data_IF_475068510827
#
_entry.id   IF_475068510827
#
_cell.length_a   1.000
_cell.length_b   1.000
_cell.length_c   1.000
_cell.angle_alpha   90.00
_cell.angle_beta   90.00
_cell.angle_gamma   90.00
#
_symmetry.space_group_name_H-M   'P 1'
#
loop_
_entity.id
_entity.type
_entity.pdbx_description
1 polymer ?
#
# COMPACT_ATOMS: atom_id res chain seq x y z
N UNK A 1 -1.50 -13.47 20.29
CA UNK A 1 -1.83 -12.37 21.35
C UNK A 1 -2.81 -11.61 20.87
N UNK A 2 -3.49 -10.87 22.06
CA UNK A 2 -4.23 -9.86 21.79
C UNK A 2 -3.54 -8.43 20.81
N UNK A 3 -4.55 -7.56 20.51
CA UNK A 3 -4.43 -6.32 19.57
C UNK A 3 -4.50 -5.21 20.66
N UNK A 4 -3.30 -4.45 20.69
CA UNK A 4 -3.12 -2.76 21.38
C UNK A 4 -4.27 -2.55 21.08
N UNK A 5 -4.47 -1.48 22.14
CA UNK A 5 -5.73 -0.43 21.65
C UNK A 5 -5.48 0.72 20.59
N UNK A 6 -4.41 1.01 20.42
CA UNK A 6 -3.73 2.12 18.90
C UNK A 6 -3.80 0.99 17.55
N UNK A 7 -4.07 -0.44 18.14
CA UNK A 7 -4.01 -0.80 16.41
C UNK A 7 -5.53 -1.29 16.29
N UNK A 8 -6.22 -1.58 17.40
CA UNK A 8 -7.47 -1.97 17.44
C UNK A 8 -8.71 -0.87 16.25
N UNK A 9 -8.14 0.40 16.72
CA UNK A 9 -8.31 1.62 16.36
C UNK A 9 -9.12 1.29 14.47
N UNK A 10 -7.80 0.71 13.90
CA UNK A 10 -8.26 0.27 12.41
C UNK A 10 -9.38 -1.03 11.90
N UNK A 11 -9.69 -1.56 13.26
CA UNK A 11 -10.52 -2.60 12.78
C UNK A 11 -11.94 -2.19 12.99
N UNK A 12 -12.64 -0.94 13.49
CA UNK A 12 -13.86 -0.41 13.38
C UNK A 12 -14.61 -1.14 12.88
N UNK A 13 -14.87 -1.89 12.26
CA UNK A 13 -15.28 -3.41 11.63
C UNK A 13 -15.59 -4.32 11.86
N UNK A 14 -14.79 -4.83 12.68
CA UNK A 14 -14.35 -5.77 13.58
C UNK A 14 -14.52 -6.10 15.13
N UNK A 15 -14.93 -7.06 15.61
CA UNK A 15 -14.51 -7.32 17.27
C UNK A 15 -13.20 -6.86 17.55
N UNK A 16 -12.60 -6.03 17.59
CA UNK A 16 -10.93 -5.73 17.63
C UNK A 16 -9.82 -6.48 18.82
N UNK A 17 -11.15 -6.79 19.96
CA UNK A 17 -10.80 -7.27 20.95
C UNK A 17 -10.63 -8.67 21.05
N UNK A 18 -11.06 -9.69 20.10
CA UNK A 18 -11.22 -10.67 19.67
C UNK A 18 -9.96 -11.06 18.72
N UNK A 19 -9.68 -9.99 18.17
CA UNK A 19 -8.77 -10.42 17.04
C UNK A 19 -7.24 -10.58 17.65
N UNK A 20 -7.20 -12.01 17.69
CA UNK A 20 -5.72 -12.51 18.26
C UNK A 20 -4.50 -12.41 16.87
N UNK A 21 -3.22 -12.04 16.81
CA UNK A 21 -2.28 -11.69 16.23
C UNK A 21 -1.80 -12.86 15.31
N UNK A 22 -1.69 -13.71 15.73
CA UNK A 22 -1.48 -14.88 15.45
C UNK A 22 -2.12 -15.89 14.47
N UNK A 23 -3.81 -15.80 14.57
CA UNK A 23 -4.32 -16.18 14.31
C UNK A 23 -4.99 -15.80 12.87
N UNK A 24 -5.36 -14.05 12.80
CA UNK A 24 -5.92 -13.33 12.15
C UNK A 24 -4.90 -12.72 11.74
N UNK A 25 -3.92 -12.85 11.17
CA UNK A 25 -2.47 -12.07 10.87
C UNK A 25 -2.95 -12.13 8.76
N UNK A 26 -3.74 -12.15 8.59
CA UNK A 26 -4.30 -12.29 6.72
C UNK A 26 -5.17 -11.15 7.01
N UNK A 27 -6.21 -10.65 8.10
CA UNK A 27 -6.44 -9.32 7.93
C UNK A 27 -6.01 -8.54 8.80
N UNK A 28 -4.97 -8.72 9.72
CA UNK A 28 -4.52 -7.26 10.68
C UNK A 28 -3.28 -6.86 9.38
N UNK A 29 -2.72 -7.66 8.78
CA UNK A 29 -1.13 -7.10 7.81
C UNK A 29 -1.62 -5.68 6.43
N UNK A 30 -2.68 -6.40 6.08
CA UNK A 30 -3.54 -5.68 4.96
C UNK A 30 -4.19 -4.19 5.56
N UNK A 31 -4.72 -4.78 6.86
CA UNK A 31 -5.31 -2.85 6.85
C UNK A 31 -4.19 -2.50 7.55
N UNK A 32 -3.00 -2.65 8.11
CA UNK A 32 -2.56 -2.03 8.89
C UNK A 32 -1.47 -1.56 7.76
N UNK A 33 -0.68 -2.20 7.14
CA UNK A 33 0.00 -1.59 5.65
C UNK A 33 -1.42 -0.41 5.22
N UNK A 34 -2.18 -0.63 4.64
CA UNK A 34 -3.19 0.38 4.10
C UNK A 34 -3.44 1.17 4.94
N UNK A 35 -4.04 1.20 6.52
CA UNK A 35 -4.49 2.60 6.97
C UNK A 35 -3.75 2.65 8.05
N UNK A 36 -2.37 2.63 8.39
CA UNK A 36 -1.90 2.59 9.37
C UNK A 36 -1.15 3.98 9.36
N UNK A 37 -0.27 4.28 10.65
CA UNK A 37 0.58 5.48 10.78
C UNK A 37 2.34 4.70 10.77
N UNK A 38 2.91 5.70 11.01
CA UNK A 38 4.52 5.48 11.12
C UNK A 38 4.18 4.02 12.57
N UNK A 39 3.90 4.68 13.66
CA UNK A 39 3.93 4.13 14.99
C UNK A 39 2.97 2.39 14.64
N UNK A 40 1.92 2.64 13.48
CA UNK A 40 1.33 1.18 13.53
C UNK A 40 1.80 0.17 12.63
N UNK A 41 3.02 1.20 11.76
CA UNK A 41 3.85 0.09 10.97
C UNK A 41 4.80 -0.40 11.80
N UNK A 42 5.67 0.68 12.75
CA UNK A 42 6.65 0.06 13.51
C UNK A 42 6.83 -0.86 14.89
N UNK A 43 5.04 -1.27 14.86
CA UNK A 43 4.68 -2.46 16.02
C UNK A 43 4.21 -3.30 14.77
N UNK A 44 3.52 -3.51 13.37
CA UNK A 44 3.63 -4.57 12.88
C UNK A 44 4.85 -5.33 12.44
N UNK A 45 5.73 -4.47 12.03
CA UNK A 45 7.32 -5.15 11.75
C UNK A 45 8.04 -5.44 12.84
N UNK A 46 7.60 -5.22 14.53
CA UNK A 46 8.49 -5.56 15.56
C UNK A 46 7.13 -6.99 15.56
N UNK A 47 5.78 -7.26 15.51
CA UNK A 47 5.46 -8.35 15.54
C UNK A 47 5.89 -9.36 14.68
N UNK A 48 5.48 -9.03 13.48
CA UNK A 48 5.68 -10.32 12.84
C UNK A 48 6.93 -10.26 11.93
N UNK A 49 7.66 -9.26 11.98
CA UNK A 49 9.13 -9.45 11.62
C UNK A 49 8.98 -9.15 10.14
N UNK A 50 9.86 -8.28 9.78
CA UNK A 50 10.43 -7.64 7.84
C UNK A 50 9.94 -8.73 7.09
N UNK A 51 10.76 -10.16 7.41
CA UNK A 51 11.16 -11.55 6.62
C UNK A 51 9.83 -11.81 6.09
N UNK A 52 8.61 -11.92 7.20
CA UNK A 52 7.10 -12.14 7.30
C UNK A 52 6.57 -11.43 6.60
N UNK A 53 6.51 -10.07 6.58
CA UNK A 53 5.95 -9.14 5.93
C UNK A 53 6.61 -9.23 4.10
N UNK A 54 7.57 -8.83 4.22
CA UNK A 54 8.40 -9.41 2.60
C UNK A 54 7.51 -10.42 2.20
N UNK A 55 7.43 -11.30 2.49
CA UNK A 55 7.11 -12.59 2.09
C UNK A 55 5.69 -12.81 1.41
N UNK A 56 4.67 -12.31 2.78
CA UNK A 56 3.31 -11.68 2.74
C UNK A 56 2.87 -11.38 1.00
N UNK A 57 4.37 -10.30 1.27
CA UNK A 57 4.32 -8.82 -0.24
C UNK A 57 4.50 -9.79 -1.55
N UNK A 58 5.10 -10.60 -1.28
CA UNK A 58 5.49 -11.20 -2.44
C UNK A 58 4.02 -12.17 -3.07
N UNK A 59 3.42 -12.17 -2.41
CA UNK A 59 2.37 -12.97 -2.89
C UNK A 59 1.00 -12.09 -3.44
N UNK A 60 1.04 -12.34 -4.67
CA UNK A 60 0.18 -11.42 -5.74
C UNK A 60 -1.07 -11.26 -5.06
N UNK A 61 -1.53 -12.54 -4.35
CA UNK A 61 -2.94 -12.63 -3.99
C UNK A 61 -3.23 -11.57 -2.71
N UNK A 62 -2.07 -11.53 -1.95
CA UNK A 62 -2.20 -10.83 -0.59
C UNK A 62 -2.16 -9.51 -1.20
N UNK A 63 -1.05 -9.34 -2.13
CA UNK A 63 -0.82 -7.79 -2.46
C UNK A 63 -2.45 -7.47 -3.03
N UNK A 64 -3.09 -7.76 -3.82
CA UNK A 64 -4.35 -7.48 -4.06
C UNK A 64 -5.61 -6.86 -3.42
N UNK A 65 -5.05 -7.57 -1.78
CA UNK A 65 -5.71 -6.93 -0.74
C UNK A 65 -5.53 -5.42 -0.43
N UNK A 66 -4.34 -4.78 -1.13
CA UNK A 66 -4.06 -3.23 -0.47
C UNK A 66 -4.36 -2.73 -1.45
N UNK A 67 -4.66 -1.17 -1.01
CA UNK A 67 -5.39 -0.24 -2.04
C UNK A 67 -3.54 -0.11 -3.25
N UNK A 68 -4.22 -0.58 -4.70
CA UNK A 68 -2.80 -0.22 -5.72
C UNK A 68 -1.91 1.34 -4.97
N UNK A 69 -1.83 2.26 -4.67
CA UNK A 69 -0.68 3.10 -4.68
C UNK A 69 0.17 2.68 -3.20
N UNK A 70 -0.55 1.78 -2.12
CA UNK A 70 0.11 0.95 -0.98
C UNK A 70 0.46 -0.68 -1.47
N UNK A 71 -0.09 -0.84 -2.56
CA UNK A 71 0.66 -2.20 -2.96
C UNK A 71 1.99 -1.93 -3.58
N UNK A 72 1.64 -0.67 -4.23
CA UNK A 72 3.17 -0.50 -5.35
C UNK A 72 4.21 0.33 -3.80
N UNK A 73 3.79 0.64 -3.34
CA UNK A 73 4.71 1.49 -2.02
C UNK A 73 5.23 0.36 -1.32
N UNK A 74 4.92 -0.47 -0.80
CA UNK A 74 5.01 -1.45 -0.09
C UNK A 74 6.35 -2.76 -0.45
N UNK A 75 6.14 -2.97 -2.28
CA UNK A 75 6.27 -3.80 -3.42
C UNK A 75 7.87 -3.04 -3.28
N UNK A 76 7.86 -1.69 -3.29
CA UNK A 76 9.16 -0.77 -3.64
C UNK A 76 9.63 -1.01 -1.97
N UNK A 77 9.39 -1.10 -1.41
CA UNK A 77 9.97 -0.80 -0.20
C UNK A 77 11.15 -1.75 0.41
N UNK A 78 9.76 -2.96 0.30
CA UNK A 78 10.22 -4.53 0.86
C UNK A 78 10.84 -5.72 0.20
N UNK A 79 10.86 -5.57 -1.40
CA UNK A 79 10.69 -6.47 -2.48
C UNK A 79 12.51 -5.13 -3.32
N UNK A 80 12.08 -4.57 -3.07
CA UNK A 80 13.33 -3.56 -4.18
C UNK A 80 12.71 -3.55 -5.50
N UNK A 81 11.30 -3.76 -5.74
CA UNK A 81 11.07 -3.85 -7.39
C UNK A 81 9.79 -2.88 -7.48
N UNK A 82 10.16 -1.99 -8.48
CA UNK A 82 8.86 -1.29 -8.93
C UNK A 82 7.85 -1.80 -9.38
N UNK A 83 6.86 -1.69 -8.86
CA UNK A 83 5.86 -2.07 -9.99
C UNK A 83 5.48 -1.29 -10.21
N UNK A 84 5.24 -1.41 -11.80
CA UNK A 84 4.66 0.10 -12.85
C UNK A 84 3.44 0.64 -12.42
N UNK A 85 3.31 1.61 -11.50
CA UNK A 85 2.14 1.95 -10.83
C UNK A 85 1.43 2.27 -11.68
N UNK A 86 -0.07 1.53 -11.73
CA UNK A 86 -1.41 1.58 -12.32
C UNK A 86 -1.56 2.80 -12.65
N UNK A 87 -1.08 3.07 -14.44
CA UNK A 87 -1.08 4.56 -15.16
C UNK A 87 -2.54 4.78 -14.79
N UNK A 88 -2.15 5.73 -14.01
CA UNK A 88 -3.13 6.90 -13.81
C UNK A 88 -3.71 7.73 -15.07
N UNK A 89 -3.49 7.73 -15.78
CA UNK A 89 -4.04 8.08 -17.26
C UNK A 89 -4.51 7.42 -18.11
N UNK A 90 -5.56 7.05 -18.97
CA UNK A 90 -6.00 6.70 -20.14
C UNK A 90 -4.69 6.91 -20.97
N UNK A 91 -5.14 6.96 -22.09
CA UNK A 91 -4.46 7.55 -23.38
C UNK A 91 -3.84 8.98 -23.10
N UNK A 92 -2.59 8.53 -23.09
CA UNK A 92 -1.90 10.04 -23.14
C UNK A 92 -2.75 10.75 -23.65
N UNK A 93 -3.36 11.86 -23.47
CA UNK A 93 -4.18 13.11 -23.95
C UNK A 93 -2.81 14.22 -24.90
N UNK A 94 -2.80 13.58 -26.09
CA UNK A 94 -2.13 13.98 -26.89
C UNK A 94 -2.49 15.51 -26.71
N UNK A 95 -2.14 16.41 -26.40
CA UNK A 95 -2.70 17.71 -26.71
C UNK A 95 -2.28 18.16 -27.91
N UNK A 96 -3.68 18.43 -28.59
CA UNK A 96 -2.94 18.80 -30.58
C UNK A 96 -1.95 19.91 -30.11
N UNK A 97 -1.56 20.36 -31.55
CA UNK A 97 -0.32 21.23 -31.44
C UNK A 97 -0.97 22.43 -31.50
N UNK A 98 -2.30 22.83 -31.76
CA UNK A 98 -2.82 23.99 -32.29
C UNK A 98 -3.28 24.28 -30.55
N UNK A 99 -3.53 23.35 -29.57
CA UNK A 99 -3.80 23.53 -28.01
C UNK A 99 -2.90 24.41 -27.38
N UNK A 100 -1.53 24.41 -27.90
CA UNK A 100 -0.46 24.49 -27.48
C UNK A 100 -0.66 26.09 -27.44
N UNK A 101 -0.66 26.89 -26.25
CA UNK A 101 -0.56 28.45 -26.69
C UNK A 101 0.98 28.97 -27.01
N UNK A 102 1.10 30.47 -27.91
CA UNK A 102 2.21 30.43 -28.72
C UNK A 102 3.35 30.75 -27.59
N UNK A 103 3.48 30.81 -26.25
CA UNK A 103 4.52 30.91 -25.74
C UNK A 103 5.19 29.35 -24.83
N UNK A 104 4.63 28.71 -25.26
CA UNK A 104 5.33 27.29 -24.82
C UNK A 104 6.39 26.58 -25.63
N UNK A 105 7.27 26.18 -24.97
CA UNK A 105 8.64 25.83 -25.73
C UNK A 105 8.67 24.72 -26.59
N UNK A 106 9.14 25.29 -27.76
CA UNK A 106 9.02 24.28 -29.10
C UNK A 106 9.90 23.09 -28.62
N UNK A 107 10.82 22.98 -27.82
CA UNK A 107 11.50 21.69 -27.25
C UNK A 107 10.39 20.58 -26.68
N UNK A 108 9.10 21.08 -25.96
CA UNK A 108 8.18 20.65 -25.43
C UNK A 108 7.25 19.93 -26.22
N UNK A 109 6.80 20.74 -27.21
CA UNK A 109 5.75 20.38 -28.48
C UNK A 109 5.99 19.12 -28.60
#
# INVERSE_FOLDING_TARGET
>A
MSLPPSIQRLFYRYHADRLDTDRHAAIIIPSVLADGSLEDWDWLFAVYGWNTIAAWIAQSAHRDLLPPPMAAFWTLILLGRSETAPRWGGPRRTVPPDALPDWFPDALR
#
